data_IF_309183643410
#
_entry.id   IF_309183643410
#
_cell.length_a   1.000
_cell.length_b   1.000
_cell.length_c   1.000
_cell.angle_alpha   90.00
_cell.angle_beta   90.00
_cell.angle_gamma   90.00
#
_symmetry.space_group_name_H-M   'P 1'
#
loop_
_entity.id
_entity.type
_entity.pdbx_description
1 polymer ?
#
# COMPACT_ATOMS: atom_id res chain seq x y z
N UNK A 1 -6.97 22.04 15.11
CA UNK A 1 -7.03 20.52 14.27
C UNK A 1 -7.12 19.56 15.21
N UNK A 2 -8.06 18.74 15.46
CA UNK A 2 -8.18 17.71 16.62
C UNK A 2 -7.20 16.91 16.23
N UNK A 3 -6.58 16.27 16.89
CA UNK A 3 -5.11 15.39 17.13
C UNK A 3 -5.54 14.06 16.64
N UNK A 4 -6.01 13.64 15.74
CA UNK A 4 -6.20 12.05 15.46
C UNK A 4 -5.47 11.38 15.86
N UNK A 5 -5.52 10.85 16.84
CA UNK A 5 -4.70 9.58 17.34
C UNK A 5 -4.32 8.99 16.48
N UNK A 6 -2.76 8.27 16.68
CA UNK A 6 -1.83 7.65 15.89
C UNK A 6 -2.48 6.85 15.69
N UNK A 7 -3.37 5.89 16.86
CA UNK A 7 -4.20 4.87 16.70
C UNK A 7 -5.13 4.66 15.64
N UNK A 8 -6.07 5.71 15.31
CA UNK A 8 -6.93 5.86 14.36
C UNK A 8 -6.35 5.99 13.04
N UNK A 9 -5.05 6.82 13.15
CA UNK A 9 -3.92 6.75 11.96
C UNK A 9 -4.19 5.44 11.32
N UNK A 10 -3.27 4.54 12.06
CA UNK A 10 -2.80 2.77 11.96
C UNK A 10 -4.15 2.29 11.47
N UNK A 11 -5.42 2.38 12.36
CA UNK A 11 -6.65 1.76 11.33
C UNK A 11 -7.10 1.70 10.03
N UNK A 12 -6.95 3.28 10.10
CA UNK A 12 -7.42 3.86 8.46
C UNK A 12 -6.25 3.32 6.83
N UNK A 13 -5.41 3.57 8.05
CA UNK A 13 -3.98 3.05 7.21
C UNK A 13 -4.10 1.44 6.35
N UNK A 14 -4.87 0.66 7.89
CA UNK A 14 -5.29 -0.73 7.21
C UNK A 14 -6.28 -0.92 6.45
N UNK A 15 -7.00 -0.35 6.64
CA UNK A 15 -8.66 -0.55 5.80
C UNK A 15 -8.45 -0.03 4.84
N UNK A 16 -7.44 0.82 4.49
CA UNK A 16 -6.91 1.31 2.72
C UNK A 16 -6.34 0.53 2.20
N UNK A 17 -5.53 -0.16 2.81
CA UNK A 17 -4.02 -1.27 2.43
C UNK A 17 -5.15 -2.55 2.45
N UNK A 18 -6.09 -3.23 2.93
CA UNK A 18 -6.50 -4.37 2.85
C UNK A 18 -7.58 -4.05 1.36
N UNK A 19 -8.79 -2.74 1.34
CA UNK A 19 -9.21 -2.36 0.29
C UNK A 19 -8.11 -2.49 -1.07
N UNK A 20 -6.93 -1.94 -0.78
CA UNK A 20 -5.99 -2.09 -1.84
C UNK A 20 -5.49 -3.31 -2.23
N UNK A 21 -5.02 -4.16 -1.29
CA UNK A 21 -4.84 -5.56 -1.74
C UNK A 21 -6.25 -6.03 -2.70
N UNK A 22 -7.02 -5.94 -1.76
CA UNK A 22 -8.24 -7.06 -2.86
C UNK A 22 -8.23 -6.33 -3.90
N UNK A 23 -8.27 -5.10 -4.15
CA UNK A 23 -8.44 -4.45 -5.84
C UNK A 23 -6.50 -4.84 -6.54
N UNK A 24 -6.02 -5.08 -6.17
CA UNK A 24 -4.81 -5.69 -6.12
C UNK A 24 -5.24 -7.20 -7.12
N UNK A 25 -5.52 -8.19 -6.23
CA UNK A 25 -5.77 -9.73 -6.51
C UNK A 25 -6.90 -9.17 -7.82
N UNK A 26 -8.08 -8.46 -7.74
CA UNK A 26 -8.95 -8.68 -8.60
C UNK A 26 -8.06 -8.60 -10.44
N UNK A 27 -7.34 -7.05 -9.75
CA UNK A 27 -6.62 -6.68 -11.19
C UNK A 27 -5.53 -7.91 -11.69
N UNK A 28 -5.09 -8.74 -10.80
CA UNK A 28 -3.88 -10.13 -10.97
C UNK A 28 -4.56 -10.59 -11.70
N UNK A 29 -6.16 -11.43 -11.21
CA UNK A 29 -6.88 -12.32 -11.96
C UNK A 29 -7.14 -11.72 -13.24
N UNK A 30 -7.55 -10.93 -13.71
CA UNK A 30 -7.65 -10.30 -14.93
C UNK A 30 -6.73 -10.45 -15.85
N UNK A 31 -5.61 -9.75 -15.49
CA UNK A 31 -4.25 -10.26 -16.00
C UNK A 31 -4.08 -10.90 -16.32
N UNK A 32 -4.11 -12.61 -15.60
CA UNK A 32 -3.89 -13.76 -16.07
C UNK A 32 -4.96 -14.22 -16.70
N UNK A 33 -6.43 -13.78 -16.60
CA UNK A 33 -7.35 -14.77 -17.19
C UNK A 33 -7.54 -14.04 -18.91
N UNK A 34 -7.07 -13.20 -19.17
CA UNK A 34 -7.50 -12.19 -20.09
C UNK A 34 -5.99 -12.19 -21.24
N UNK A 35 -6.38 -12.00 -22.39
CA UNK A 35 -5.15 -12.03 -23.05
C UNK A 35 -5.30 -10.74 -23.66
N UNK A 36 -6.01 -9.68 -23.91
CA UNK A 36 -5.98 -8.82 -23.82
C UNK A 36 -6.08 -6.95 -23.21
N UNK A 37 -5.12 -7.86 -21.85
CA UNK A 37 -5.55 -7.09 -20.43
C UNK A 37 -4.33 -5.65 -20.76
N UNK A 38 -3.87 -5.02 -21.82
CA UNK A 38 -2.86 -4.30 -21.36
C UNK A 38 -3.49 -2.90 -19.90
N UNK A 39 -4.04 -2.50 -19.58
CA UNK A 39 -4.92 -1.91 -19.03
C UNK A 39 -4.37 -2.46 -17.83
N UNK A 40 -4.86 -3.67 -17.43
CA UNK A 40 -4.61 -4.30 -15.73
C UNK A 40 -2.68 -4.64 -15.86
N UNK A 41 -1.70 -4.59 -16.42
CA UNK A 41 -0.12 -4.60 -16.58
C UNK A 41 0.17 -3.51 -15.96
N UNK A 42 -0.44 -2.24 -16.51
CA UNK A 42 0.02 -0.90 -16.30
C UNK A 42 -0.19 -0.39 -14.93
N UNK A 43 -1.55 -1.09 -14.29
CA UNK A 43 -2.16 -0.86 -12.74
C UNK A 43 -1.38 -1.67 -12.02
N UNK A 44 -1.08 -2.97 -12.19
CA UNK A 44 -0.19 -3.94 -11.90
C UNK A 44 1.01 -3.41 -11.48
N UNK A 45 1.57 -2.80 -11.86
CA UNK A 45 2.93 -2.23 -12.15
C UNK A 45 3.07 -0.72 -11.05
N UNK A 46 2.15 -0.33 -11.12
CA UNK A 46 1.69 1.44 -10.51
C UNK A 46 1.64 0.52 -9.06
N UNK A 47 0.57 0.13 -9.10
CA UNK A 47 0.43 -1.11 -7.31
C UNK A 47 1.98 -1.39 -6.94
N UNK A 48 2.48 -2.12 -7.55
CA UNK A 48 3.55 -2.73 -7.14
C UNK A 48 4.84 -1.14 -6.43
N UNK A 49 4.71 -0.40 -7.64
CA UNK A 49 5.53 1.16 -7.18
C UNK A 49 5.19 1.58 -5.62
N UNK A 50 3.69 1.71 -5.87
CA UNK A 50 2.88 2.52 -4.66
C UNK A 50 3.23 1.37 -3.08
N UNK A 51 3.51 -0.18 -3.72
CA UNK A 51 3.61 -0.44 -1.96
C UNK A 51 5.42 -0.90 -2.19
N UNK A 52 6.42 -0.96 -2.89
CA UNK A 52 7.74 -0.62 -2.48
C UNK A 52 7.71 0.63 -1.72
N UNK A 53 7.26 1.81 -2.57
CA UNK A 53 7.42 3.28 -1.85
C UNK A 53 6.57 3.35 0.27
N UNK A 54 5.22 2.34 -0.28
CA UNK A 54 4.64 2.40 1.11
C UNK A 54 5.85 1.74 2.49
N UNK A 55 6.29 0.48 1.75
CA UNK A 55 7.07 -0.46 2.56
C UNK A 55 8.27 0.56 3.07
N UNK A 56 9.04 1.10 2.03
CA UNK A 56 10.14 1.53 2.20
C UNK A 56 10.17 2.99 3.28
N UNK A 57 8.90 3.60 3.39
CA UNK A 57 7.94 4.45 4.05
C UNK A 57 7.68 4.30 5.55
N UNK A 58 7.14 2.92 6.04
CA UNK A 58 7.24 2.50 6.83
C UNK A 58 8.39 2.00 7.45
N UNK A 59 9.37 1.19 6.94
CA UNK A 59 10.56 1.04 6.86
C UNK A 59 11.84 2.07 7.68
N UNK A 60 11.55 2.99 6.52
CA UNK A 60 12.09 4.74 7.11
C UNK A 60 11.50 4.98 8.69
N UNK A 61 10.74 4.71 9.08
CA UNK A 61 9.66 5.52 10.32
C UNK A 61 9.99 4.58 11.09
N UNK A 62 10.44 3.34 11.30
CA UNK A 62 10.66 2.50 12.40
C UNK A 62 11.65 2.91 12.32
N UNK A 63 12.83 2.88 11.50
CA UNK A 63 14.20 2.77 11.79
C UNK A 63 14.69 4.38 12.04
N UNK A 64 13.56 5.52 12.24
CA UNK A 64 14.06 6.87 12.28
C UNK A 64 13.49 6.99 13.70
N UNK A 65 12.62 6.05 13.82
CA UNK A 65 11.84 6.41 15.39
C UNK A 65 13.09 5.19 16.67
N UNK A 66 13.64 4.18 16.06
CA UNK A 66 14.79 4.00 16.80
C UNK A 66 15.96 5.01 17.23
N UNK A 67 16.27 5.93 16.60
CA UNK A 67 17.41 7.18 16.92
C UNK A 67 16.58 8.23 17.51
N UNK A 68 15.36 8.56 17.84
CA UNK A 68 14.55 9.45 18.32
C UNK A 68 14.77 8.81 19.74
N UNK A 69 15.00 7.47 20.45
CA UNK A 69 14.79 6.97 21.18
C UNK A 69 16.46 6.86 22.44
N UNK A 70 17.55 7.61 21.54
CA UNK A 70 18.52 7.69 22.27
C UNK A 70 18.75 9.38 22.83
#
# INVERSE_FOLDING_TARGET
MKKLSFKTRMIYFGVIAAISLAFFALQLYVYVNSSDGTGSMVLLILWGLMVVFGIAGIVYNVAKKDRHSK
#
